data_IF_850797945991
#
_entry.id   IF_850797945991
#
_cell.length_a   1.000
_cell.length_b   1.000
_cell.length_c   1.000
_cell.angle_alpha   90.00
_cell.angle_beta   90.00
_cell.angle_gamma   90.00
#
_symmetry.space_group_name_H-M   'P 1'
#
loop_
_entity.id
_entity.type
_entity.pdbx_description
1 polymer ?
#
# COMPACT_ATOMS: atom_id res chain seq x y z
N UNK A 1 -23.08 -44.63 -44.81
CA UNK A 1 -22.73 -46.15 -45.04
C UNK A 1 -22.35 -46.88 -43.61
N UNK A 2 -23.20 -47.04 -42.55
CA UNK A 2 -23.46 -48.45 -42.89
C UNK A 2 -22.67 -49.22 -42.16
N UNK A 3 -22.82 -50.12 -41.22
CA UNK A 3 -23.65 -50.72 -40.40
C UNK A 3 -23.15 -51.19 -39.08
N UNK A 4 -24.15 -50.80 -37.78
CA UNK A 4 -24.77 -52.14 -36.87
C UNK A 4 -24.00 -53.65 -36.82
N UNK A 5 -23.90 -54.01 -35.45
CA UNK A 5 -24.55 -54.90 -34.74
C UNK A 5 -24.32 -55.57 -33.63
N UNK A 6 -25.02 -54.98 -32.62
CA UNK A 6 -25.93 -56.26 -31.93
C UNK A 6 -24.94 -57.34 -31.36
N UNK A 7 -25.24 -57.89 -29.83
CA UNK A 7 -26.16 -58.39 -29.44
C UNK A 7 -25.28 -59.77 -28.47
N UNK A 8 -26.06 -59.46 -27.66
CA UNK A 8 -26.17 -60.90 -26.71
C UNK A 8 -24.93 -61.62 -25.80
N UNK A 9 -24.91 -61.81 -24.27
CA UNK A 9 -26.85 -62.10 -23.90
C UNK A 9 -26.16 -62.69 -22.40
N UNK A 10 -26.57 -62.00 -21.41
CA UNK A 10 -26.46 -63.26 -19.95
C UNK A 10 -25.89 -64.07 -19.59
N UNK A 11 -25.37 -64.06 -18.31
CA UNK A 11 -25.05 -65.31 -17.22
C UNK A 11 -25.30 -64.57 -16.20
N UNK A 12 -26.37 -65.13 -14.92
CA UNK A 12 -26.71 -64.54 -13.64
C UNK A 12 -25.88 -65.50 -13.13
N UNK A 13 -25.10 -65.37 -11.51
CA UNK A 13 -25.09 -66.44 -11.12
C UNK A 13 -24.82 -65.91 -9.74
N UNK A 14 -25.98 -65.54 -8.90
CA UNK A 14 -25.99 -65.56 -7.45
C UNK A 14 -25.31 -66.17 -6.35
N UNK A 15 -24.63 -65.99 -5.63
CA UNK A 15 -24.31 -66.33 -4.12
C UNK A 15 -24.04 -64.98 -3.58
N UNK A 16 -24.74 -65.13 -2.32
CA UNK A 16 -24.45 -64.70 -0.84
C UNK A 16 -23.33 -64.92 -0.24
N UNK A 17 -22.65 -63.50 0.54
CA UNK A 17 -22.29 -63.85 1.00
C UNK A 17 -22.57 -62.17 2.49
N UNK A 18 -23.30 -62.57 3.49
CA UNK A 18 -23.33 -61.64 4.41
C UNK A 18 -22.27 -61.26 5.00
N UNK A 19 -21.52 -60.20 5.16
CA UNK A 19 -20.92 -59.69 6.01
C UNK A 19 -21.09 -58.00 6.15
N UNK A 20 -21.63 -58.04 7.56
CA UNK A 20 -22.31 -56.95 8.31
C UNK A 20 -21.06 -55.81 8.36
N UNK A 21 -21.07 -54.84 8.12
CA UNK A 21 -20.33 -53.85 8.46
C UNK A 21 -21.09 -52.56 8.29
N UNK A 22 -21.63 -52.61 9.76
CA UNK A 22 -22.69 -50.62 9.69
C UNK A 22 -21.74 -50.08 9.27
N UNK A 23 -21.67 -49.16 8.49
CA UNK A 23 -20.76 -47.94 8.55
C UNK A 23 -21.45 -46.81 7.59
N UNK A 24 -22.26 -46.51 8.87
CA UNK A 24 -23.15 -44.94 8.16
C UNK A 24 -22.33 -44.03 8.28
N UNK A 25 -21.70 -43.86 6.87
CA UNK A 25 -21.16 -42.27 6.09
C UNK A 25 -22.42 -42.02 5.79
N UNK A 26 -23.04 -40.96 6.53
CA UNK A 26 -23.64 -39.65 6.19
C UNK A 26 -22.25 -39.00 5.36
N UNK A 27 -22.59 -38.72 4.38
CA UNK A 27 -22.03 -37.31 3.98
C UNK A 27 -22.60 -36.31 4.30
N UNK A 28 -22.50 -35.54 5.31
CA UNK A 28 -22.86 -34.15 6.21
C UNK A 28 -21.90 -33.55 5.22
N UNK A 29 -22.85 -32.81 4.65
CA UNK A 29 -22.41 -31.13 3.91
C UNK A 29 -21.66 -30.86 5.25
N UNK A 30 -19.90 -30.97 4.99
CA UNK A 30 -19.31 -29.83 5.74
C UNK A 30 -19.22 -28.83 5.61
N UNK A 31 -20.41 -27.94 6.30
CA UNK A 31 -19.85 -26.52 6.32
C UNK A 31 -18.43 -26.09 6.80
N UNK A 32 -17.73 -25.49 5.89
CA UNK A 32 -16.00 -25.73 5.86
C UNK A 32 -16.11 -24.69 7.05
N UNK A 33 -16.17 -24.78 8.26
CA UNK A 33 -15.06 -24.92 9.06
C UNK A 33 -13.85 -24.45 8.73
N UNK A 34 -13.14 -23.53 8.49
CA UNK A 34 -11.54 -23.59 8.03
C UNK A 34 -11.02 -23.65 8.63
N UNK A 35 -10.36 -25.13 9.35
CA UNK A 35 -9.78 -25.39 10.04
C UNK A 35 -8.44 -24.93 10.29
N UNK A 36 -8.37 -23.62 11.25
CA UNK A 36 -7.02 -22.42 11.44
C UNK A 36 -5.66 -24.00 11.23
N UNK A 37 -4.51 -23.55 10.50
CA UNK A 37 -3.34 -24.25 10.22
C UNK A 37 -3.25 -24.54 11.99
N UNK A 38 -2.33 -25.42 12.19
CA UNK A 38 -1.94 -25.87 13.49
C UNK A 38 -0.38 -25.54 13.97
N UNK A 39 -0.59 -25.21 15.53
CA UNK A 39 1.47 -24.84 15.60
C UNK A 39 2.18 -25.59 14.95
N UNK A 40 3.33 -25.47 14.72
CA UNK A 40 4.64 -26.28 13.88
C UNK A 40 4.38 -26.41 12.16
N UNK A 41 2.92 -25.80 11.75
CA UNK A 41 2.95 -25.88 10.06
C UNK A 41 3.40 -25.13 9.24
N UNK A 42 3.93 -25.52 8.11
CA UNK A 42 4.19 -24.34 7.30
C UNK A 42 3.25 -23.78 6.86
N UNK A 43 2.59 -21.95 6.75
CA UNK A 43 1.66 -21.53 6.46
C UNK A 43 2.47 -20.58 5.27
N UNK A 44 1.67 -19.80 4.60
CA UNK A 44 1.74 -18.69 3.21
C UNK A 44 0.91 -17.34 3.78
N UNK A 45 1.17 -16.36 2.90
CA UNK A 45 0.74 -15.35 2.81
C UNK A 45 0.90 -14.81 1.21
N UNK A 46 -0.09 -14.06 0.75
CA UNK A 46 -0.10 -13.62 -0.30
C UNK A 46 0.06 -12.05 -0.36
N UNK A 47 1.75 -11.65 -0.49
CA UNK A 47 2.49 -10.62 0.40
C UNK A 47 1.58 -9.13 -0.48
N UNK A 48 1.58 -9.77 -1.60
CA UNK A 48 1.08 -8.11 -3.07
C UNK A 48 -0.57 -8.40 -2.29
N UNK A 49 -1.73 -8.98 -2.02
CA UNK A 49 -2.58 -8.78 -1.35
C UNK A 49 -2.35 -8.16 -0.20
N UNK A 50 -1.97 -8.37 0.85
CA UNK A 50 -1.54 -7.95 2.38
C UNK A 50 -1.16 -6.06 2.15
N UNK A 51 -0.17 -5.95 1.24
CA UNK A 51 0.17 -4.76 1.20
C UNK A 51 -1.05 -3.75 0.85
N UNK A 52 -1.63 -4.24 -0.57
CA UNK A 52 -2.88 -4.05 -1.38
C UNK A 52 -3.95 -3.75 -0.57
N UNK A 53 -3.96 -4.50 0.74
CA UNK A 53 -5.37 -4.64 1.16
C UNK A 53 -4.85 -3.69 2.64
N UNK A 54 -4.19 -3.02 3.14
CA UNK A 54 -3.33 -2.66 4.40
C UNK A 54 -3.88 -1.13 4.25
N UNK A 55 -4.59 -0.83 5.27
CA UNK A 55 -5.28 0.54 5.40
C UNK A 55 -3.99 1.92 5.39
N UNK A 56 -3.22 0.90 5.96
CA UNK A 56 -1.69 1.95 6.36
C UNK A 56 -0.80 2.48 5.09
N UNK A 57 -0.85 1.30 3.97
CA UNK A 57 -0.39 1.66 2.54
C UNK A 57 -1.34 2.54 1.72
N UNK A 58 -2.73 2.32 1.93
CA UNK A 58 -3.65 3.40 0.92
C UNK A 58 -3.73 4.50 1.41
N UNK A 59 -3.31 5.12 3.04
CA UNK A 59 -3.32 5.78 3.49
C UNK A 59 -2.35 6.86 3.17
N UNK A 60 -1.18 6.15 3.40
CA UNK A 60 0.06 7.00 3.07
C UNK A 60 0.42 6.63 1.00
N UNK A 61 -0.08 5.83 0.80
CA UNK A 61 -0.31 5.71 -1.21
C UNK A 61 -0.81 7.38 -1.46
N UNK A 62 -2.32 7.75 -0.55
CA UNK A 62 -3.18 8.51 -0.64
C UNK A 62 -2.06 9.89 -0.65
N UNK A 63 -1.46 10.50 0.82
CA UNK A 63 -0.59 11.46 1.25
C UNK A 63 0.29 11.63 0.06
N UNK A 64 0.89 10.90 -0.36
CA UNK A 64 2.00 10.68 -1.70
C UNK A 64 1.29 11.37 -3.00
N UNK A 65 -0.01 10.87 -2.97
CA UNK A 65 -0.33 11.11 -4.83
C UNK A 65 -0.87 12.61 -4.27
N UNK A 66 -1.34 12.92 -3.56
CA UNK A 66 -1.39 14.49 -3.04
C UNK A 66 -0.39 15.13 -2.77
N UNK A 67 0.52 14.77 -2.22
CA UNK A 67 2.19 15.32 -2.88
C UNK A 67 2.90 15.61 -4.01
N UNK A 68 2.20 14.50 -4.75
CA UNK A 68 2.60 14.56 -6.41
C UNK A 68 2.08 15.54 -6.89
N UNK A 69 0.92 15.78 -6.76
CA UNK A 69 -0.10 16.60 -7.11
C UNK A 69 0.08 17.99 -6.91
N UNK A 70 0.29 18.22 -6.24
CA UNK A 70 1.22 20.01 -5.19
C UNK A 70 2.52 20.04 -5.79
N UNK A 71 3.51 19.05 -6.06
CA UNK A 71 4.94 19.16 -6.61
C UNK A 71 4.19 19.54 -8.35
N UNK A 72 3.43 18.55 -8.84
CA UNK A 72 3.03 18.92 -10.29
C UNK A 72 2.45 20.33 -10.75
N UNK A 73 1.47 21.12 -9.55
CA UNK A 73 0.85 22.19 -9.81
C UNK A 73 2.18 23.05 -9.73
N UNK A 74 3.11 23.30 -8.84
CA UNK A 74 4.20 23.92 -8.59
C UNK A 74 5.11 24.19 -9.91
N UNK A 75 5.55 23.25 -9.87
CA UNK A 75 6.35 23.11 -11.71
C UNK A 75 5.82 23.48 -12.45
N UNK A 76 4.28 23.27 -12.95
CA UNK A 76 3.40 23.66 -13.88
C UNK A 76 3.41 25.28 -13.86
N UNK A 77 3.07 25.74 -12.96
CA UNK A 77 2.80 27.50 -12.32
C UNK A 77 4.08 28.07 -12.85
N UNK A 78 5.25 27.41 -12.43
CA UNK A 78 6.81 28.12 -12.42
C UNK A 78 6.87 27.98 -13.95
N UNK A 79 6.77 27.10 -14.41
CA UNK A 79 6.80 26.44 -16.44
C UNK A 79 6.05 28.28 -16.80
N UNK A 80 4.88 28.19 -16.81
CA UNK A 80 4.41 28.88 -16.65
C UNK A 80 4.72 30.21 -16.91
N UNK A 81 5.42 31.04 -15.60
CA UNK A 81 6.16 31.81 -15.54
C UNK A 81 7.02 32.94 -16.40
N UNK A 82 8.05 31.36 -16.18
CA UNK A 82 9.24 31.17 -16.98
C UNK A 82 8.68 31.69 -18.87
N UNK A 83 7.60 30.96 -18.99
CA UNK A 83 7.31 30.77 -20.47
C UNK A 83 6.50 32.48 -20.74
N UNK A 84 6.19 33.16 -20.10
CA UNK A 84 5.41 34.71 -20.09
C UNK A 84 6.65 35.80 -19.99
N UNK A 85 7.50 35.08 -19.09
CA UNK A 85 8.80 36.19 -18.95
C UNK A 85 9.65 36.33 -20.27
N UNK A 86 9.84 35.04 -20.72
CA UNK A 86 10.51 34.58 -22.20
C UNK A 86 9.89 35.25 -23.50
N UNK A 87 8.35 35.16 -23.59
CA UNK A 87 7.42 35.81 -24.31
C UNK A 87 7.52 37.31 -24.12
N UNK A 88 7.38 37.87 -22.72
CA UNK A 88 8.07 39.63 -23.03
C UNK A 88 8.83 40.00 -23.29
N UNK A 89 10.26 39.17 -22.68
CA UNK A 89 11.35 39.50 -23.60
C UNK A 89 11.64 39.28 -24.89
N UNK A 90 11.15 38.33 -25.47
CA UNK A 90 10.89 38.56 -26.82
C UNK A 90 10.37 39.30 -27.33
N UNK A 91 9.39 39.75 -27.41
CA UNK A 91 8.46 40.92 -27.72
C UNK A 91 8.49 42.37 -27.51
N UNK A 92 9.73 42.55 -26.32
CA UNK A 92 10.59 44.20 -26.26
C UNK A 92 11.89 43.57 -26.65
N UNK A 93 12.26 42.55 -27.23
CA UNK A 93 13.58 42.59 -28.57
C UNK A 93 12.71 43.05 -29.70
N UNK A 94 12.07 42.28 -30.24
CA UNK A 94 11.18 42.80 -31.65
C UNK A 94 10.67 44.16 -32.07
N UNK A 95 9.76 44.76 -30.74
CA UNK A 95 10.07 46.24 -30.79
C UNK A 95 11.15 47.13 -30.35
N UNK A 96 12.20 46.96 -30.51
CA UNK A 96 13.35 47.81 -29.84
C UNK A 96 13.09 48.49 -29.01
N UNK A 97 12.44 48.03 -27.68
CA UNK A 97 12.09 48.55 -26.26
C UNK A 97 13.10 48.29 -25.38
N UNK A 98 14.22 47.65 -25.55
CA UNK A 98 15.15 47.47 -25.00
C UNK A 98 16.73 47.61 -25.43
N UNK A 99 17.57 48.58 -24.45
CA UNK A 99 18.99 48.65 -24.76
C UNK A 99 19.61 47.41 -24.99
N UNK A 100 21.03 47.32 -25.52
CA UNK A 100 22.03 46.36 -25.54
C UNK A 100 21.87 45.91 -24.26
N UNK A 101 22.48 46.30 -22.94
CA UNK A 101 22.76 46.47 -21.95
C UNK A 101 21.71 45.80 -21.12
N UNK A 102 20.23 46.29 -21.21
CA UNK A 102 19.31 45.63 -20.98
C UNK A 102 18.35 44.19 -21.06
N UNK A 103 19.03 44.31 -22.34
CA UNK A 103 18.66 42.74 -22.90
C UNK A 103 19.64 41.75 -22.53
N UNK A 104 21.25 42.24 -22.82
CA UNK A 104 21.95 41.29 -21.84
C UNK A 104 21.61 40.44 -20.45
N UNK A 105 21.19 41.77 -19.48
CA UNK A 105 20.53 41.58 -18.36
C UNK A 105 19.49 40.55 -18.19
N UNK A 106 18.47 40.87 -19.25
CA UNK A 106 17.71 39.73 -18.67
C UNK A 106 17.59 38.49 -19.55
N UNK A 107 18.79 38.36 -21.02
CA UNK A 107 18.90 37.11 -21.24
C UNK A 107 19.62 36.48 -20.33
N UNK A 108 20.60 37.17 -19.36
CA UNK A 108 20.94 36.37 -18.35
C UNK A 108 19.99 35.55 -17.37
N UNK A 109 18.90 37.04 -16.99
CA UNK A 109 18.07 36.27 -15.61
C UNK A 109 16.90 35.27 -16.05
N UNK A 110 16.97 35.41 -17.70
CA UNK A 110 15.88 34.02 -18.23
C UNK A 110 16.58 32.53 -17.96
N UNK A 111 17.56 32.63 -18.04
CA UNK A 111 19.18 31.77 -18.45
C UNK A 111 19.36 31.04 -17.04
N UNK A 112 19.27 32.02 -16.10
CA UNK A 112 19.12 31.69 -14.61
C UNK A 112 18.03 30.76 -14.12
N UNK A 113 16.80 31.26 -14.62
CA UNK A 113 15.27 31.09 -14.19
C UNK A 113 15.50 29.65 -15.02
N UNK A 114 15.74 29.55 -16.08
CA UNK A 114 15.74 28.22 -16.74
C UNK A 114 16.60 27.14 -16.38
N UNK A 115 17.73 27.24 -15.58
CA UNK A 115 18.68 26.43 -14.68
C UNK A 115 17.83 26.03 -13.75
N UNK A 116 17.32 27.36 -12.58
CA UNK A 116 16.55 26.99 -11.54
C UNK A 116 15.43 26.27 -11.41
N UNK A 117 14.63 26.25 -12.53
CA UNK A 117 13.86 25.63 -12.84
C UNK A 117 13.91 23.95 -13.00
N UNK A 118 15.20 23.86 -13.78
CA UNK A 118 15.29 22.13 -14.33
C UNK A 118 16.09 21.76 -13.21
N UNK A 119 16.69 22.44 -12.46
CA UNK A 119 17.32 21.84 -10.88
C UNK A 119 15.91 21.57 -9.84
N UNK A 120 15.16 22.36 -9.95
CA UNK A 120 14.28 22.35 -9.16
C UNK A 120 13.16 20.91 -9.75
N UNK A 121 13.44 20.78 -11.03
CA UNK A 121 12.02 19.79 -11.14
C UNK A 121 13.39 18.32 -10.61
N UNK A 122 14.34 18.53 -11.26
CA UNK A 122 15.89 16.52 -10.60
C UNK A 122 15.05 16.89 -9.17
N UNK A 123 15.13 18.09 -7.95
CA UNK A 123 15.19 17.67 -6.96
C UNK A 123 13.46 17.23 -6.74
N UNK A 124 12.57 17.94 -7.09
CA UNK A 124 11.25 17.11 -7.04
C UNK A 124 10.61 15.81 -7.16
N UNK A 125 11.94 14.98 -8.56
CA UNK A 125 11.54 14.26 -8.65
C UNK A 125 12.42 12.97 -8.02
N UNK A 126 13.75 13.43 -7.20
CA UNK A 126 14.27 12.60 -6.30
C UNK A 126 13.57 12.61 -4.82
N UNK A 127 12.79 13.73 -4.76
CA UNK A 127 11.63 13.63 -3.59
C UNK A 127 11.24 12.53 -2.99
N UNK A 128 10.06 12.60 -4.41
CA UNK A 128 8.88 11.75 -4.95
C UNK A 128 9.56 10.08 -4.76
N UNK A 129 11.02 10.07 -5.39
CA UNK A 129 11.09 8.62 -5.17
C UNK A 129 11.63 8.45 -3.71
N UNK A 130 12.29 9.50 -3.21
CA UNK A 130 12.81 9.12 -1.94
C UNK A 130 11.23 8.99 -0.60
N UNK A 131 10.35 9.29 -0.81
CA UNK A 131 9.34 9.06 -0.34
C UNK A 131 8.61 8.28 -0.77
N UNK A 132 8.38 7.49 -1.82
CA UNK A 132 7.71 6.10 -2.39
C UNK A 132 9.04 5.18 -1.67
N UNK A 133 10.51 4.98 -1.68
CA UNK A 133 11.06 4.26 -0.70
C UNK A 133 11.04 4.37 0.63
N UNK A 134 10.69 5.47 1.39
CA UNK A 134 10.08 5.40 2.31
C UNK A 134 9.27 4.74 3.04
N UNK A 135 7.64 4.91 2.22
CA UNK A 135 6.11 4.52 2.33
C UNK A 135 7.09 3.35 2.59
N UNK A 136 7.17 2.43 1.02
CA UNK A 136 7.36 1.54 1.33
C UNK A 136 7.72 0.81 2.01
N UNK A 137 9.48 0.79 2.86
CA UNK A 137 10.17 0.30 3.78
C UNK A 137 8.89 0.80 5.14
N UNK A 138 8.42 2.07 5.37
CA UNK A 138 7.37 1.76 6.65
C UNK A 138 6.65 0.51 6.59
N UNK A 139 5.68 0.61 5.32
CA UNK A 139 4.50 -0.50 5.45
C UNK A 139 5.41 -2.09 5.88
N UNK A 140 6.27 -2.09 5.08
CA UNK A 140 7.23 -3.90 5.25
C UNK A 140 7.45 -3.88 6.65
N UNK A 141 7.87 -2.72 7.05
CA UNK A 141 8.52 -3.01 8.81
C UNK A 141 6.94 -3.26 9.45
N UNK A 142 6.24 -2.22 9.07
CA UNK A 142 4.81 -2.94 9.93
C UNK A 142 4.43 -3.79 9.52
N UNK A 143 4.25 -4.56 8.47
CA UNK A 143 4.08 -6.15 8.04
C UNK A 143 4.93 -7.07 9.27
N UNK A 144 6.08 -6.73 9.04
CA UNK A 144 7.15 -7.79 9.58
C UNK A 144 7.01 -7.59 10.94
N UNK A 145 6.77 -6.80 11.45
CA UNK A 145 7.03 -6.60 13.12
C UNK A 145 5.16 -7.31 13.26
N UNK A 146 4.17 -6.95 13.15
CA UNK A 146 2.97 -7.53 12.93
C UNK A 146 3.08 -9.00 12.27
N UNK A 147 3.66 -9.46 11.33
CA UNK A 147 3.92 -11.10 11.60
C UNK A 147 4.46 -11.86 12.94
N UNK A 148 5.45 -10.95 12.80
CA UNK A 148 6.57 -11.63 14.32
C UNK A 148 5.41 -11.86 15.32
N UNK A 149 4.80 -11.01 15.95
CA UNK A 149 3.92 -10.74 17.00
C UNK A 149 3.09 -11.92 16.52
N UNK A 150 2.26 -12.23 15.71
CA UNK A 150 1.45 -13.14 15.14
C UNK A 150 1.96 -14.32 15.64
N UNK A 151 3.24 -14.16 14.94
CA UNK A 151 3.58 -16.27 14.96
C UNK A 151 4.33 -16.17 16.24
N UNK A 152 4.32 -14.96 17.25
CA UNK A 152 4.63 -15.49 19.10
C UNK A 152 3.28 -15.90 19.55
N UNK A 153 1.97 -16.33 19.16
CA UNK A 153 0.96 -16.65 19.81
C UNK A 153 -0.03 -17.78 18.41
N UNK A 154 0.52 -17.98 17.30
CA UNK A 154 -0.08 -19.16 16.45
C UNK A 154 1.11 -19.90 16.71
N UNK A 155 2.86 -19.63 16.82
CA UNK A 155 3.75 -20.88 17.13
C UNK A 155 3.89 -21.43 15.58
N UNK A 156 3.61 -20.99 14.42
CA UNK A 156 4.09 -21.35 13.22
C UNK A 156 5.75 -22.34 12.94
N UNK A 157 5.86 -22.78 12.30
CA UNK A 157 7.34 -23.19 11.89
C UNK A 157 7.71 -22.29 10.82
N UNK A 158 7.32 -21.72 9.94
CA UNK A 158 7.63 -21.16 8.90
C UNK A 158 6.15 -20.25 8.54
N UNK A 159 6.33 -19.19 7.82
CA UNK A 159 5.51 -18.40 7.16
C UNK A 159 6.27 -18.31 5.95
N UNK A 160 5.94 -18.60 4.43
CA UNK A 160 6.53 -18.46 3.51
C UNK A 160 5.62 -17.60 2.77
N UNK A 161 6.52 -16.00 1.72
CA UNK A 161 5.34 -15.52 0.97
C UNK A 161 5.50 -15.77 -0.73
N UNK A 162 4.08 -15.48 -1.15
CA UNK A 162 3.75 -15.49 -2.28
C UNK A 162 3.76 -13.85 -3.15
N UNK A 163 4.36 -13.79 -4.37
CA UNK A 163 4.25 -12.48 -4.93
C UNK A 163 3.69 -12.67 -6.30
N UNK A 164 3.01 -11.81 -6.89
CA UNK A 164 2.76 -12.12 -8.54
C UNK A 164 4.53 -11.95 -9.59
N UNK A 165 5.30 -11.35 -8.55
CA UNK A 165 6.47 -11.37 -9.15
C UNK A 165 7.32 -12.57 -9.52
N UNK A 166 7.27 -13.17 -7.73
CA UNK A 166 8.17 -14.22 -7.78
C UNK A 166 7.22 -15.09 -6.82
N UNK A 167 6.68 -15.94 -7.41
CA UNK A 167 6.17 -17.56 -6.94
C UNK A 167 7.00 -18.40 -6.56
N UNK A 168 7.41 -18.36 -4.88
CA UNK A 168 8.12 -19.06 -4.35
C UNK A 168 7.38 -20.19 -4.38
N UNK A 169 5.86 -20.14 -3.60
CA UNK A 169 5.31 -21.56 -3.23
C UNK A 169 4.08 -21.26 -4.83
N UNK A 170 4.08 -22.57 -5.57
CA UNK A 170 3.81 -23.43 -6.79
C UNK A 170 2.71 -23.57 -6.23
N UNK A 171 2.18 -24.34 -5.51
CA UNK A 171 0.96 -24.93 -4.67
C UNK A 171 1.01 -25.08 -3.56
N UNK A 172 -0.24 -25.08 -2.96
CA UNK A 172 -0.46 -25.46 -1.37
C UNK A 172 -1.56 -25.68 -1.22
N UNK A 173 -2.40 -26.48 0.45
CA UNK A 173 -3.32 -26.65 0.52
C UNK A 173 -4.22 -25.18 1.02
N UNK A 174 -5.05 -24.83 0.12
CA UNK A 174 -5.71 -23.10 0.65
C UNK A 174 -5.84 -23.15 2.20
N UNK A 175 -5.98 -24.47 2.97
CA UNK A 175 -6.12 -23.98 4.71
C UNK A 175 -4.89 -23.39 5.18
N UNK A 176 -3.71 -23.47 4.63
CA UNK A 176 -2.79 -22.72 5.02
C UNK A 176 -2.63 -21.72 4.61
N UNK A 177 -3.15 -20.99 4.17
CA UNK A 177 -3.25 -19.48 3.39
C UNK A 177 -4.09 -18.70 4.91
N UNK A 178 -3.13 -18.18 5.07
CA UNK A 178 -3.14 -16.70 5.99
C UNK A 178 -3.59 -15.27 5.85
N UNK A 179 -3.24 -15.52 4.38
CA UNK A 179 -3.64 -13.81 4.49
C UNK A 179 -4.81 -13.04 4.54
N UNK A 180 -6.11 -13.09 5.15
CA UNK A 180 -6.77 -12.75 5.26
C UNK A 180 -6.99 -12.58 6.87
N UNK A 181 -6.76 -13.43 7.66
CA UNK A 181 -6.37 -13.44 8.69
C UNK A 181 -5.13 -11.92 9.47
N UNK A 182 -3.80 -12.28 8.72
CA UNK A 182 -2.93 -10.85 8.40
C UNK A 182 -3.75 -10.20 8.41
N UNK A 183 -4.20 -9.90 7.00
CA UNK A 183 -5.28 -8.68 6.43
C UNK A 183 -5.85 -8.13 7.78
N UNK A 184 -6.97 -8.44 7.98
CA UNK A 184 -8.04 -8.13 9.15
C UNK A 184 -6.75 -7.70 10.46
N UNK A 185 -6.03 -8.40 10.97
CA UNK A 185 -4.94 -8.11 12.23
C UNK A 185 -4.39 -6.81 12.00
N UNK A 186 -3.82 -6.69 11.08
CA UNK A 186 -2.82 -5.34 10.69
C UNK A 186 -3.78 -4.00 10.55
N UNK A 187 -5.21 -4.33 10.14
CA UNK A 187 -6.10 -3.46 9.81
C UNK A 187 -6.65 -3.04 11.03
N UNK A 188 -6.69 -3.60 11.94
CA UNK A 188 -7.17 -3.55 13.24
C UNK A 188 -6.29 -2.98 14.52
N UNK A 189 -4.88 -3.51 14.18
CA UNK A 189 -3.69 -2.57 14.82
C UNK A 189 -3.42 -1.01 14.23
N UNK A 190 -3.29 -0.99 12.96
CA UNK A 190 -3.06 0.46 12.25
C UNK A 190 -4.49 1.06 13.11
N UNK A 191 -5.96 0.68 13.25
CA UNK A 191 -6.81 1.54 13.17
C UNK A 191 -6.99 1.78 14.97
N UNK A 192 -6.29 1.07 15.60
CA UNK A 192 -6.06 1.75 16.98
C UNK A 192 -4.71 2.64 17.06
N UNK A 193 -3.83 1.63 16.50
CA UNK A 193 -2.57 2.90 16.97
C UNK A 193 -2.76 4.21 16.37
N UNK A 194 -3.75 4.52 15.29
CA UNK A 194 -3.65 5.92 14.46
C UNK A 194 -5.23 6.80 15.78
N UNK A 195 -6.14 5.91 15.99
CA UNK A 195 -6.91 6.70 17.09
C UNK A 195 -6.18 7.13 18.36
N UNK A 196 -5.58 6.26 19.05
CA UNK A 196 -4.52 6.56 20.00
C UNK A 196 -3.54 7.64 20.03
N UNK A 197 -2.69 7.65 18.54
CA UNK A 197 -1.85 8.82 18.01
C UNK A 197 -2.81 10.36 18.10
N UNK A 198 -4.26 9.95 17.89
CA UNK A 198 -4.94 11.66 17.81
C UNK A 198 -5.51 11.78 19.37
N UNK A 199 -6.00 10.73 19.71
CA UNK A 199 -5.83 10.67 21.29
C UNK A 199 -4.87 11.64 22.09
N UNK A 200 -3.54 11.49 22.07
CA UNK A 200 -2.62 12.17 22.45
C UNK A 200 -2.33 13.45 22.21
N UNK A 201 -1.99 13.55 20.81
CA UNK A 201 -2.30 15.19 20.29
C UNK A 201 -3.50 15.97 21.08
N UNK A 202 -4.26 15.73 21.35
CA UNK A 202 -5.66 16.38 21.34
C UNK A 202 -5.24 16.40 22.86
N UNK A 203 -4.62 15.42 23.64
CA UNK A 203 -4.39 15.94 25.17
C UNK A 203 -2.94 16.67 25.36
N UNK A 204 -2.22 16.55 24.47
CA UNK A 204 -0.82 17.38 24.37
C UNK A 204 -1.11 18.79 24.23
N UNK A 205 -1.95 18.98 22.91
CA UNK A 205 -2.50 20.74 22.18
C UNK A 205 -3.50 21.21 24.24
N UNK A 206 -4.33 20.59 24.35
CA UNK A 206 -5.10 21.25 25.64
C UNK A 206 -4.29 21.48 26.85
N UNK A 207 -3.29 20.72 26.78
CA UNK A 207 -2.28 20.39 27.98
C UNK A 207 -0.95 21.97 27.48
N UNK A 208 -1.13 22.56 26.47
CA UNK A 208 -0.27 23.47 25.80
C UNK A 208 -1.29 24.75 25.93
N UNK A 209 -2.67 24.85 25.69
CA UNK A 209 -3.71 25.86 25.53
C UNK A 209 -3.44 26.35 27.70
N UNK A 210 -4.13 25.32 28.22
CA UNK A 210 -3.90 25.37 29.27
C UNK A 210 -3.03 26.39 30.46
N UNK A 211 -1.69 25.65 29.72
CA UNK A 211 -0.49 26.94 30.41
C UNK A 211 0.17 27.74 29.62
N UNK A 212 -0.58 28.22 28.67
CA UNK A 212 -0.33 29.48 28.09
C UNK A 212 -1.32 30.41 28.49
N UNK A 213 -2.42 29.77 29.04
CA UNK A 213 -3.61 30.50 29.77
C UNK A 213 -3.24 31.50 31.31
N UNK A 214 -2.85 30.13 31.76
CA UNK A 214 -2.13 30.51 33.66
C UNK A 214 -1.00 31.45 33.13
N UNK A 215 -0.42 31.23 32.11
CA UNK A 215 0.79 32.45 31.96
C UNK A 215 0.37 33.94 31.81
N UNK A 216 -1.11 33.80 31.19
CA UNK A 216 -1.19 35.68 30.32
C UNK A 216 -2.18 35.88 31.31
N UNK A 217 -2.81 35.34 32.33
CA UNK A 217 -3.12 35.33 34.30
C UNK A 217 -2.36 36.35 34.99
N UNK A 218 -1.42 34.88 35.07
CA UNK A 218 -0.06 35.91 35.92
C UNK A 218 0.69 36.85 35.65
N UNK A 219 0.64 37.39 34.27
CA UNK A 219 0.72 38.52 33.66
C UNK A 219 0.46 39.48 33.97
N UNK A 220 -1.22 39.64 33.92
CA UNK A 220 -1.50 40.80 34.27
C UNK A 220 -2.35 41.35 35.73
N UNK A 221 -1.70 40.08 36.40
CA UNK A 221 -1.81 40.27 38.48
C UNK A 221 -0.76 41.11 38.67
N UNK A 222 0.51 41.45 38.30
CA UNK A 222 1.81 42.48 38.65
C UNK A 222 1.33 43.67 37.93
#
# INVERSE_FOLDING_TARGET
MMKQIKTFLCFALALAFAGSCNQNQNPAASNGEKNAPAAGSIVYLQLDSVVNSYDMFNDLKSELEEKVQKIQNELQAKGRDFQKAANDFTNKINKGLLTQAEAQERNQVLTNRQADLQNLTAQKEAEIQEEQAVMFNKVMDAIQTYIAKYNQEKKFAMILTTTDAATTVLTADPTLDITAEVIEGLNNEYVKNKKNAVAVEETTENKTEAKAEEKTEAEKAK
#
